data_IF_868497417481
#
_entry.id   IF_868497417481
#
_cell.length_a   1.000
_cell.length_b   1.000
_cell.length_c   1.000
_cell.angle_alpha   90.00
_cell.angle_beta   90.00
_cell.angle_gamma   90.00
#
_symmetry.space_group_name_H-M   'P 1'
#
loop_
_entity.id
_entity.type
_entity.pdbx_description
1 polymer ?
#
# COMPACT_ATOMS: atom_id res chain seq x y z
N UNK A 1 -10.08 15.81 33.07
CA UNK A 1 -8.28 15.52 32.00
C UNK A 1 -8.93 14.47 30.40
N UNK A 2 -8.85 15.60 29.80
CA UNK A 2 -8.88 15.00 28.37
C UNK A 2 -8.40 14.33 27.75
N UNK A 3 -8.39 13.19 27.23
CA UNK A 3 -7.16 12.19 26.38
C UNK A 3 -7.53 12.45 24.99
N UNK A 4 -6.93 13.25 24.57
CA UNK A 4 -7.37 13.92 22.87
C UNK A 4 -6.38 12.63 22.28
N UNK A 5 -6.88 11.13 22.16
CA UNK A 5 -6.19 10.61 21.29
C UNK A 5 -5.76 10.91 20.12
N UNK A 6 -3.88 11.80 19.98
CA UNK A 6 -4.05 12.32 18.37
C UNK A 6 -3.76 11.04 17.44
N UNK A 7 -4.58 11.34 16.84
CA UNK A 7 -4.68 10.67 15.21
C UNK A 7 -4.25 11.58 14.26
N UNK A 8 -2.93 11.23 14.59
CA UNK A 8 -1.56 11.89 14.08
C UNK A 8 -2.42 11.42 12.37
N UNK A 9 -1.89 13.38 12.18
CA UNK A 9 -2.99 13.64 10.52
C UNK A 9 -1.75 13.29 9.74
N UNK A 10 -2.10 12.12 8.90
CA UNK A 10 -0.90 11.51 8.20
C UNK A 10 -0.96 13.46 7.32
N UNK A 11 0.01 13.19 7.27
CA UNK A 11 0.86 14.46 6.38
C UNK A 11 1.39 13.71 5.38
N UNK A 12 0.35 14.75 4.12
CA UNK A 12 0.13 14.28 3.12
C UNK A 12 1.51 14.45 2.50
N UNK A 13 2.15 13.46 1.57
CA UNK A 13 2.96 13.50 1.00
C UNK A 13 4.31 12.92 0.54
N UNK A 14 4.44 12.23 1.34
CA UNK A 14 5.60 11.18 1.43
C UNK A 14 5.44 9.75 1.41
N UNK A 15 5.43 9.44 0.05
CA UNK A 15 5.26 8.25 -0.64
C UNK A 15 7.00 7.86 -1.59
N UNK A 16 7.20 6.69 -1.30
CA UNK A 16 8.45 6.08 -2.25
C UNK A 16 7.91 5.39 -3.46
N UNK A 17 8.07 5.16 -4.98
CA UNK A 17 7.62 4.44 -5.66
C UNK A 17 8.74 3.55 -6.38
N UNK A 18 8.54 2.41 -6.37
CA UNK A 18 9.79 1.21 -6.99
C UNK A 18 9.14 0.67 -7.84
N UNK A 19 9.95 0.27 -8.75
CA UNK A 19 9.38 -0.87 -9.97
C UNK A 19 10.76 -1.90 -9.44
N UNK A 20 9.86 -3.00 -9.14
CA UNK A 20 10.60 -4.33 -9.23
C UNK A 20 9.63 -5.14 -10.86
N UNK A 21 10.94 -6.11 -10.61
CA UNK A 21 11.09 -6.92 -11.69
C UNK A 21 11.68 -8.65 -11.35
N UNK A 22 11.97 -9.39 -12.41
CA UNK A 22 12.24 -10.81 -12.28
C UNK A 22 14.08 -10.49 -12.41
N UNK A 23 14.11 -9.21 -13.69
CA UNK A 23 15.09 -8.61 -14.09
C UNK A 23 16.16 -7.93 -12.96
N UNK A 24 15.58 -7.25 -12.34
CA UNK A 24 16.28 -6.36 -11.45
C UNK A 24 16.33 -6.74 -9.91
N UNK A 25 15.60 -7.94 -9.71
CA UNK A 25 15.69 -8.23 -8.27
C UNK A 25 15.55 -7.45 -6.78
N UNK A 26 15.25 -6.50 -6.76
CA UNK A 26 14.80 -5.33 -5.97
C UNK A 26 13.75 -6.03 -4.98
N UNK A 27 14.17 -6.17 -3.50
CA UNK A 27 13.74 -6.11 -2.49
C UNK A 27 13.45 -5.30 -1.64
N UNK A 28 12.07 -4.45 -1.32
CA UNK A 28 11.99 -3.42 -0.41
C UNK A 28 11.08 -3.86 1.09
N UNK A 29 12.19 -3.54 2.09
CA UNK A 29 11.29 -3.73 3.24
C UNK A 29 11.00 -2.35 3.89
N UNK A 30 9.18 -3.15 3.82
CA UNK A 30 8.29 -2.25 4.13
C UNK A 30 8.18 -2.04 5.81
N UNK A 31 8.47 -0.80 6.62
CA UNK A 31 8.19 -0.58 7.88
C UNK A 31 6.83 -0.62 8.76
N UNK A 32 6.71 -1.38 10.04
CA UNK A 32 4.99 -1.44 10.06
C UNK A 32 4.93 0.11 10.42
N UNK A 33 3.64 -0.09 10.54
CA UNK A 33 2.40 1.63 9.98
C UNK A 33 2.77 2.08 9.30
N UNK A 34 3.43 1.80 8.21
CA UNK A 34 3.36 1.91 6.26
C UNK A 34 1.87 1.18 5.55
N UNK A 35 1.85 1.97 4.49
CA UNK A 35 0.95 1.30 3.84
C UNK A 35 1.51 1.05 2.57
N UNK A 36 1.40 -0.30 1.54
CA UNK A 36 2.25 -0.94 0.63
C UNK A 36 0.79 -0.98 -0.23
N UNK A 37 0.95 -0.94 -1.13
CA UNK A 37 0.37 -0.69 -2.65
C UNK A 37 1.30 -1.40 -3.67
N UNK A 38 0.76 -2.21 -4.59
CA UNK A 38 1.53 -2.90 -5.60
C UNK A 38 0.34 -2.96 -7.21
N UNK A 39 1.24 -2.56 -8.38
CA UNK A 39 0.19 -2.61 -9.35
C UNK A 39 1.00 -3.12 -10.30
N UNK A 40 0.47 -4.62 -11.17
CA UNK A 40 1.18 -5.25 -12.18
C UNK A 40 1.38 -4.76 -13.32
N UNK A 41 2.18 -4.78 -14.12
CA UNK A 41 2.40 -4.07 -14.99
C UNK A 41 2.50 -4.43 -16.61
N UNK A 42 2.88 -6.11 -16.51
CA UNK A 42 2.98 -7.30 -16.92
C UNK A 42 1.28 -7.96 -17.17
N UNK A 43 1.21 -9.02 -18.42
CA UNK A 43 0.57 -9.92 -18.21
C UNK A 43 0.28 -10.62 -17.43
N UNK A 44 0.93 -11.04 -16.39
CA UNK A 44 1.58 -12.28 -15.49
C UNK A 44 2.69 -11.96 -14.93
N UNK A 45 2.32 -11.66 -12.99
CA UNK A 45 3.50 -11.40 -12.38
C UNK A 45 3.62 -12.50 -10.92
N UNK A 46 4.79 -13.03 -10.41
CA UNK A 46 4.65 -13.53 -9.52
C UNK A 46 4.72 -13.03 -7.85
N UNK A 47 3.82 -12.47 -7.25
CA UNK A 47 4.33 -11.56 -6.35
C UNK A 47 5.26 -12.07 -4.63
N UNK A 48 6.33 -12.23 -4.21
CA UNK A 48 6.62 -13.07 -3.09
C UNK A 48 6.99 -11.57 -2.22
N UNK A 49 6.57 -12.22 -0.77
CA UNK A 49 6.45 -11.41 0.29
C UNK A 49 6.94 -12.43 1.35
N UNK A 50 7.77 -11.45 2.47
CA UNK A 50 8.00 -12.12 3.51
C UNK A 50 7.03 -11.49 4.89
N UNK A 51 6.77 -12.09 5.84
CA UNK A 51 6.11 -11.27 7.11
C UNK A 51 6.88 -11.81 8.42
N UNK A 52 7.21 -10.59 8.81
CA UNK A 52 7.63 -10.54 10.26
C UNK A 52 6.83 -10.77 11.22
N UNK A 53 5.80 -11.10 11.28
CA UNK A 53 4.40 -11.72 12.09
C UNK A 53 3.41 -12.34 11.41
N UNK A 54 2.91 -13.25 12.28
CA UNK A 54 1.63 -13.90 12.05
C UNK A 54 0.35 -12.79 11.26
N UNK A 55 -0.45 -13.62 10.17
CA UNK A 55 -1.74 -12.81 9.62
C UNK A 55 -2.70 -12.99 10.79
N UNK A 56 -2.72 -11.53 11.12
CA UNK A 56 -3.99 -10.96 11.43
C UNK A 56 -4.90 -10.40 11.44
N UNK A 57 -6.39 -10.17 10.39
CA UNK A 57 -7.07 -10.09 9.57
C UNK A 57 -7.34 -8.17 10.64
N UNK A 58 -7.41 -8.18 11.39
CA UNK A 58 -8.14 -7.40 12.59
C UNK A 58 -7.05 -6.81 12.51
N UNK A 59 -5.95 -6.56 12.64
CA UNK A 59 -4.93 -5.38 12.87
C UNK A 59 -4.83 -4.67 11.12
N UNK A 60 -4.84 -5.41 10.30
CA UNK A 60 -5.50 -4.75 8.99
C UNK A 60 -5.76 -3.25 8.93
N UNK A 61 -5.60 -2.18 8.11
CA UNK A 61 -5.99 -1.00 7.34
C UNK A 61 -5.86 -1.45 5.89
N UNK A 62 -6.58 -0.72 5.19
CA UNK A 62 -7.18 -0.30 4.30
C UNK A 62 -7.12 1.57 3.68
N UNK A 63 -6.43 1.82 2.88
CA UNK A 63 -6.06 2.66 2.23
C UNK A 63 -6.95 2.94 0.52
N UNK A 64 -8.14 4.03 0.20
CA UNK A 64 -8.97 3.58 -0.96
C UNK A 64 -7.42 3.76 -1.47
N UNK A 65 -7.22 3.21 -3.12
CA UNK A 65 -6.53 3.33 -4.10
C UNK A 65 -6.10 4.34 -4.54
N UNK A 66 -7.07 5.20 -5.19
CA UNK A 66 -7.04 6.36 -5.64
C UNK A 66 -7.24 7.56 -4.88
N UNK A 67 -7.20 7.44 -3.39
CA UNK A 67 -7.58 8.39 -2.67
C UNK A 67 -6.39 9.61 -3.20
N UNK A 68 -7.32 10.76 -3.48
CA UNK A 68 -7.09 11.89 -4.23
C UNK A 68 -5.58 12.43 -3.28
N UNK A 69 -6.20 12.61 -1.43
CA UNK A 69 -5.16 12.78 -0.25
C UNK A 69 -3.48 12.35 -0.54
N UNK A 70 -3.64 10.85 -1.08
CA UNK A 70 -2.17 10.52 -1.20
C UNK A 70 -1.35 10.73 -1.68
N UNK A 71 -2.74 11.16 -3.67
CA UNK A 71 -1.85 11.93 -4.64
C UNK A 71 -0.71 10.47 -5.14
N UNK A 72 -1.07 9.24 -4.94
CA UNK A 72 -0.36 8.24 -5.65
C UNK A 72 -0.36 8.18 -7.36
N UNK A 73 0.92 8.21 -7.80
CA UNK A 73 1.29 7.81 -9.76
C UNK A 73 0.89 6.62 -9.82
N UNK A 74 0.32 6.05 -10.22
CA UNK A 74 -0.11 4.88 -10.38
C UNK A 74 0.34 4.31 -12.01
N UNK A 75 1.07 4.19 -12.41
CA UNK A 75 1.81 3.59 -14.36
C UNK A 75 0.56 3.03 -15.38
N UNK A 76 -0.85 3.03 -14.54
CA UNK A 76 -1.79 2.26 -15.54
C UNK A 76 -3.41 3.05 -15.17
N UNK A 77 -3.57 3.12 -16.24
CA UNK A 77 -5.30 3.84 -16.20
C UNK A 77 -6.14 3.17 -15.88
N UNK A 78 -6.84 1.44 -15.99
CA UNK A 78 -7.75 0.96 -15.76
C UNK A 78 -7.37 -0.50 -15.22
N UNK A 79 -6.70 -0.19 -13.64
CA UNK A 79 -6.11 -1.42 -12.76
C UNK A 79 -7.43 -2.69 -12.63
N UNK A 80 -7.13 -3.65 -12.91
CA UNK A 80 -8.21 -4.65 -11.70
C UNK A 80 -8.32 -4.36 -10.49
N UNK A 81 -9.12 -3.88 -9.69
CA UNK A 81 -9.18 -3.82 -8.33
C UNK A 81 -10.29 -4.51 -7.82
N UNK A 82 -9.91 -4.80 -6.19
CA UNK A 82 -10.55 -5.60 -5.54
C UNK A 82 -11.62 -4.28 -4.78
N UNK A 83 -12.99 -5.08 -4.68
CA UNK A 83 -14.08 -4.37 -3.72
C UNK A 83 -13.44 -3.83 -2.11
N UNK A 84 -12.10 -4.27 -1.70
CA UNK A 84 -11.70 -3.76 -0.15
C UNK A 84 -11.30 -2.35 -0.86
N UNK A 85 -10.37 -2.63 -1.44
CA UNK A 85 -9.07 -1.33 -1.87
C UNK A 85 -9.76 -0.15 -3.15
N UNK A 86 -11.21 -0.60 -3.69
CA UNK A 86 -11.85 0.34 -3.74
C UNK A 86 -13.04 1.20 -2.85
N UNK A 87 -13.27 0.81 -1.88
CA UNK A 87 -13.97 1.54 -0.79
C UNK A 87 -12.76 1.84 0.48
N UNK A 88 -11.58 1.65 0.92
CA UNK A 88 -11.21 1.95 1.69
C UNK A 88 -11.49 1.54 3.11
N UNK A 89 -11.03 0.50 3.92
CA UNK A 89 -11.74 0.22 5.24
C UNK A 89 -10.65 -0.34 6.11
#
# INVERSE_FOLDING_TARGET
>A
MGEKKDRGALKSGKGAGFTLSDVNRLQILVPPKFGNGHVVMSDEAIFHYKQSTEYDRASQFTLRWDDPELNIWWPIKNPIISQRDEMGA
#
